data_IF_810054356981
#
_entry.id   IF_810054356981
#
_cell.length_a   1.000
_cell.length_b   1.000
_cell.length_c   1.000
_cell.angle_alpha   90.00
_cell.angle_beta   90.00
_cell.angle_gamma   90.00
#
_symmetry.space_group_name_H-M   'P 1'
#
loop_
_entity.id
_entity.type
_entity.pdbx_description
1 polymer ?
#
# COMPACT_ATOMS: atom_id res chain seq x y z
N UNK A 1 14.95 -23.52 -20.84
CA UNK A 1 15.08 -22.41 -20.26
C UNK A 1 14.17 -21.18 -20.30
N UNK A 2 12.64 -21.32 -19.80
CA UNK A 2 12.03 -19.72 -19.96
C UNK A 2 12.74 -18.35 -20.24
N UNK A 3 12.53 -17.76 -21.29
CA UNK A 3 13.20 -16.09 -21.23
C UNK A 3 12.77 -15.82 -20.37
N UNK A 4 13.53 -14.96 -19.39
CA UNK A 4 13.38 -13.81 -18.28
C UNK A 4 12.15 -12.72 -18.52
N UNK A 5 11.00 -12.92 -18.23
CA UNK A 5 10.61 -11.44 -18.53
C UNK A 5 11.23 -10.53 -18.63
N UNK A 6 11.32 -9.26 -19.40
CA UNK A 6 11.85 -7.90 -19.09
C UNK A 6 11.33 -6.85 -18.27
N UNK A 7 11.60 -6.32 -17.24
CA UNK A 7 10.45 -5.64 -15.89
C UNK A 7 11.44 -4.23 -16.11
N UNK A 8 11.03 -3.25 -16.02
CA UNK A 8 11.42 -1.87 -15.51
C UNK A 8 11.35 -1.45 -13.98
N UNK A 9 12.45 -0.76 -13.06
CA UNK A 9 11.96 -0.73 -11.72
C UNK A 9 11.49 -1.98 -10.76
N UNK A 10 10.48 -1.45 -10.14
CA UNK A 10 9.96 -2.83 -9.22
C UNK A 10 8.98 -3.67 -10.03
N UNK A 11 9.79 -4.74 -11.22
CA UNK A 11 8.80 -5.64 -11.51
C UNK A 11 7.56 -5.59 -12.62
N UNK A 12 7.67 -3.83 -12.89
CA UNK A 12 6.53 -3.36 -14.65
C UNK A 12 7.19 -4.17 -15.59
N UNK A 13 5.88 -5.02 -16.13
CA UNK A 13 6.12 -5.16 -17.58
C UNK A 13 6.82 -4.15 -18.88
N UNK A 14 7.36 -4.60 -19.27
CA UNK A 14 8.28 -4.10 -20.54
C UNK A 14 6.45 -3.78 -22.00
N UNK A 15 5.78 -3.70 -21.45
CA UNK A 15 4.57 -3.40 -22.49
C UNK A 15 4.78 -1.89 -22.85
N UNK A 16 4.07 -1.21 -23.72
CA UNK A 16 4.21 0.13 -24.01
C UNK A 16 3.28 1.11 -23.07
N UNK A 17 1.62 0.21 -22.81
CA UNK A 17 0.93 1.78 -21.57
C UNK A 17 0.35 0.49 -20.34
N UNK A 18 1.64 0.18 -19.92
CA UNK A 18 1.69 -1.05 -18.14
C UNK A 18 0.61 -0.35 -17.44
N UNK A 19 -0.64 -0.75 -16.85
CA UNK A 19 -0.76 -0.26 -15.50
C UNK A 19 0.41 -0.07 -14.34
N UNK A 20 0.85 1.17 -13.40
CA UNK A 20 1.71 0.88 -12.97
C UNK A 20 1.46 1.98 -11.56
N UNK A 21 2.48 1.81 -10.61
CA UNK A 21 2.55 2.97 -9.96
C UNK A 21 3.61 3.90 -10.17
N UNK A 22 3.57 4.97 -9.98
CA UNK A 22 5.32 5.86 -9.96
C UNK A 22 5.24 6.64 -8.43
N UNK A 23 6.25 5.77 -8.06
CA UNK A 23 6.91 7.03 -6.56
C UNK A 23 7.93 8.40 -7.09
N UNK A 24 7.33 9.67 -6.90
CA UNK A 24 8.20 10.99 -7.16
C UNK A 24 9.00 11.13 -5.98
N UNK A 25 10.01 10.85 -6.35
CA UNK A 25 10.79 11.28 -5.03
C UNK A 25 11.89 12.77 -5.73
N UNK A 26 11.34 13.69 -4.95
CA UNK A 26 11.89 15.25 -5.44
C UNK A 26 13.23 15.41 -5.17
N UNK A 27 14.01 15.88 -5.98
CA UNK A 27 15.16 16.72 -5.37
C UNK A 27 15.49 17.49 -4.51
N UNK A 28 14.75 18.37 -3.90
CA UNK A 28 14.16 19.01 -2.76
C UNK A 28 14.41 18.15 -1.13
N UNK A 29 15.08 18.46 0.08
CA UNK A 29 15.24 17.77 0.92
C UNK A 29 13.79 18.10 1.39
N UNK A 30 12.58 18.96 1.75
CA UNK A 30 11.59 19.29 2.43
C UNK A 30 10.00 18.91 0.96
N UNK A 31 10.09 18.99 0.35
CA UNK A 31 9.31 18.47 -0.93
C UNK A 31 9.08 16.87 -0.60
N UNK A 32 7.40 16.86 -1.02
CA UNK A 32 6.94 15.96 -0.08
C UNK A 32 7.21 14.53 -1.46
N UNK A 33 7.16 13.57 -1.23
CA UNK A 33 7.27 12.19 -1.83
C UNK A 33 5.61 11.85 -2.63
N UNK A 34 5.48 11.59 -4.32
CA UNK A 34 4.02 12.01 -4.19
C UNK A 34 4.15 10.34 -4.61
N UNK A 35 2.71 9.80 -4.51
CA UNK A 35 2.74 8.49 -5.31
C UNK A 35 0.97 8.56 -6.42
N UNK A 36 1.80 8.01 -7.55
CA UNK A 36 0.84 8.08 -8.70
C UNK A 36 0.31 6.98 -9.58
N UNK A 37 -0.73 6.98 -9.52
CA UNK A 37 -1.01 5.73 -10.05
C UNK A 37 -1.56 5.94 -11.82
N UNK A 38 -1.23 5.24 -12.46
CA UNK A 38 -0.68 5.24 -14.33
C UNK A 38 -1.65 4.44 -14.50
N UNK A 39 -2.85 4.42 -15.63
CA UNK A 39 -3.77 3.27 -15.10
C UNK A 39 -3.32 3.06 -16.66
N UNK A 40 -2.03 3.37 -17.77
CA UNK A 40 -2.13 2.97 -18.63
C UNK A 40 -2.85 2.97 -19.80
N UNK A 41 -3.11 1.97 -20.18
CA UNK A 41 -4.01 1.58 -21.44
C UNK A 41 -5.47 1.39 -21.28
N UNK A 42 -5.55 0.94 -19.80
CA UNK A 42 -7.22 0.81 -19.42
C UNK A 42 -7.44 2.70 -19.12
N UNK A 43 -6.99 3.62 -19.34
CA UNK A 43 -7.54 5.38 -18.93
C UNK A 43 -7.37 5.49 -20.93
N UNK A 44 -7.21 5.07 -21.46
CA UNK A 44 -6.80 5.63 -23.06
C UNK A 44 -8.09 6.18 -23.21
N UNK A 45 -8.14 7.52 -24.08
CA UNK A 45 -9.53 8.34 -24.35
C UNK A 45 -10.42 8.50 -23.28
N UNK A 46 -9.67 8.94 -21.74
CA UNK A 46 -10.24 8.91 -20.79
C UNK A 46 -9.48 10.68 -20.15
N UNK A 47 -10.08 11.55 -19.32
CA UNK A 47 -9.26 12.37 -18.95
C UNK A 47 -8.47 12.42 -17.62
N UNK A 48 -8.58 11.28 -17.33
CA UNK A 48 -7.83 10.91 -16.17
C UNK A 48 -6.90 9.58 -16.27
N UNK A 49 -5.76 9.80 -17.20
CA UNK A 49 -4.48 8.72 -17.30
C UNK A 49 -3.49 8.25 -16.10
N UNK A 50 -3.72 9.53 -15.24
CA UNK A 50 -3.01 9.47 -14.17
C UNK A 50 -3.60 9.85 -12.56
N UNK A 51 -3.53 9.30 -11.75
CA UNK A 51 -4.33 10.15 -10.00
C UNK A 51 -2.76 10.29 -9.24
N UNK A 52 -2.83 11.17 -8.95
CA UNK A 52 -1.79 11.48 -7.94
C UNK A 52 -3.00 11.08 -6.49
N UNK A 53 -2.23 9.72 -5.71
CA UNK A 53 -3.20 9.38 -4.80
C UNK A 53 -2.86 9.84 -3.52
N UNK A 54 -1.49 10.18 -3.26
CA UNK A 54 -1.47 10.58 -1.94
C UNK A 54 0.03 11.43 -1.92
N UNK A 55 0.40 12.42 -1.26
CA UNK A 55 1.50 13.17 -1.08
C UNK A 55 2.11 12.72 0.35
N UNK A 56 3.19 12.28 0.97
CA UNK A 56 3.86 11.80 1.84
C UNK A 56 4.82 13.28 2.50
N UNK A 57 4.98 13.19 3.71
CA UNK A 57 5.74 13.99 4.21
C UNK A 57 7.23 13.33 4.00
N UNK A 58 8.70 14.32 3.39
CA UNK A 58 9.72 13.63 3.09
C UNK A 58 10.32 13.12 3.98
N UNK A 59 10.17 13.27 5.53
CA UNK A 59 10.82 12.75 6.70
C UNK A 59 10.63 11.06 6.57
N UNK A 60 8.71 11.28 6.57
CA UNK A 60 8.18 9.78 6.80
C UNK A 60 8.54 9.32 5.81
N UNK A 61 8.50 9.37 4.77
CA UNK A 61 9.23 8.58 3.68
C UNK A 61 10.63 8.14 3.59
N UNK A 62 11.27 9.04 3.83
CA UNK A 62 13.45 8.88 4.38
C UNK A 62 13.00 7.46 5.25
N UNK A 63 12.28 7.63 6.25
CA UNK A 63 11.74 5.97 7.65
C UNK A 63 11.52 5.52 7.13
N UNK A 64 10.90 5.02 6.46
CA UNK A 64 10.21 3.98 5.85
C UNK A 64 10.73 3.40 4.39
N UNK A 65 11.36 4.11 3.41
CA UNK A 65 11.53 3.94 2.29
C UNK A 65 12.73 2.56 1.85
N UNK A 66 13.55 2.68 3.14
CA UNK A 66 14.30 1.23 2.67
C UNK A 66 13.38 -0.12 3.15
N UNK A 67 12.77 -0.28 4.12
CA UNK A 67 11.94 -1.47 4.57
C UNK A 67 11.25 -1.06 3.43
N UNK A 68 10.51 -0.13 2.82
CA UNK A 68 9.57 -0.54 1.61
C UNK A 68 10.31 -0.93 0.52
N UNK A 69 11.57 -0.36 0.01
CA UNK A 69 12.13 -1.20 -0.93
C UNK A 69 12.70 -2.55 -0.85
N UNK A 70 12.63 -3.08 0.55
CA UNK A 70 13.16 -4.24 1.46
C UNK A 70 11.92 -5.38 0.98
N UNK A 71 10.79 -4.88 1.42
CA UNK A 71 9.51 -5.59 1.03
C UNK A 71 8.99 -6.06 -0.60
N UNK A 72 9.22 -4.66 -1.73
CA UNK A 72 8.77 -4.77 -2.68
C UNK A 72 10.16 -5.78 -3.66
N UNK A 73 10.89 -5.61 -3.15
CA UNK A 73 12.74 -6.48 -3.81
C UNK A 73 12.23 -8.24 -3.23
N UNK A 74 11.83 -7.98 -2.05
CA UNK A 74 11.71 -9.86 -1.40
C UNK A 74 10.31 -10.84 -2.26
N UNK A 75 9.46 -9.63 -3.00
CA UNK A 75 8.33 -9.51 -3.68
C UNK A 75 8.49 -9.86 -5.24
N UNK A 76 9.72 -9.41 -5.79
CA UNK A 76 10.03 -9.47 -6.58
C UNK A 76 11.03 -10.85 -6.82
N UNK A 77 12.20 -11.30 -5.81
CA UNK A 77 12.79 -12.53 -5.80
C UNK A 77 11.63 -13.93 -6.21
N UNK A 78 10.66 -13.53 -5.31
CA UNK A 78 9.63 -14.37 -4.84
C UNK A 78 9.41 -15.17 -6.68
N UNK A 79 9.39 -13.91 -7.46
CA UNK A 79 9.29 -14.59 -9.15
C UNK A 79 10.02 -14.59 -9.65
N UNK A 80 11.42 -14.57 -9.35
CA UNK A 80 12.84 -14.84 -10.47
C UNK A 80 12.87 -13.41 -11.10
N UNK A 81 12.43 -12.25 -10.17
CA UNK A 81 12.80 -10.64 -10.98
C UNK A 81 13.90 -10.31 -10.27
N UNK A 82 14.23 -9.39 -11.56
CA UNK A 82 15.58 -8.62 -10.74
C UNK A 82 15.60 -7.57 -9.87
N UNK A 83 15.81 -7.21 -8.80
CA UNK A 83 15.67 -6.18 -7.48
C UNK A 83 16.19 -5.10 -8.28
N UNK A 84 15.29 -4.03 -7.58
CA UNK A 84 15.02 -2.65 -7.81
C UNK A 84 15.47 -1.76 -7.00
N UNK A 85 15.81 -0.39 -6.74
CA UNK A 85 16.03 0.46 -5.62
C UNK A 85 15.17 1.87 -6.05
N UNK A 86 14.75 2.26 -5.05
CA UNK A 86 14.31 4.17 -5.27
C UNK A 86 15.94 4.85 -5.40
N UNK A 87 14.89 5.93 -6.39
CA UNK A 87 16.25 7.07 -6.34
C UNK A 87 15.37 8.43 -6.71
N UNK A 88 15.81 9.54 -6.52
CA UNK A 88 15.57 10.89 -7.37
C UNK A 88 14.54 10.73 -8.48
N UNK A 89 13.86 11.41 -8.79
CA UNK A 89 12.83 11.28 -9.61
C UNK A 89 12.00 10.72 -9.80
N UNK A 90 11.46 9.88 -10.93
CA UNK A 90 10.22 8.49 -11.03
C UNK A 90 10.80 7.26 -11.05
N UNK A 91 10.15 6.61 -10.02
CA UNK A 91 10.47 5.14 -9.58
C UNK A 91 9.40 4.25 -10.19
N UNK A 92 9.05 3.62 -10.85
CA UNK A 92 8.08 2.29 -11.53
C UNK A 92 7.88 1.29 -10.56
N UNK A 93 6.71 0.88 -10.24
CA UNK A 93 6.30 -0.06 -10.01
C UNK A 93 5.00 -0.42 -10.17
N UNK A 94 5.12 -2.24 -10.37
CA UNK A 94 3.87 -3.60 -10.90
C UNK A 94 2.90 -3.01 -10.24
N UNK A 95 1.86 -2.65 -10.73
CA UNK A 95 0.34 -2.76 -10.33
C UNK A 95 -0.08 -2.59 -8.88
N UNK A 96 0.34 -4.37 -8.47
CA UNK A 96 -0.37 -5.01 -7.36
C UNK A 96 0.78 -4.56 -5.76
N UNK A 97 2.02 -4.37 -6.64
CA UNK A 97 2.91 -3.70 -5.45
C UNK A 97 2.80 -2.52 -5.05
N UNK A 98 2.59 -1.14 -6.20
CA UNK A 98 2.49 -0.47 -6.23
C UNK A 98 0.81 0.28 -5.36
N UNK A 99 -0.25 -1.23 -5.25
CA UNK A 99 -1.32 -1.16 -4.29
C UNK A 99 -1.09 -1.19 -2.92
N UNK A 100 -0.11 -2.28 -2.61
CA UNK A 100 0.39 -2.72 -1.28
C UNK A 100 0.82 -1.37 -0.72
N UNK A 101 1.94 -0.83 -1.63
CA UNK A 101 2.66 0.68 -1.07
C UNK A 101 1.39 1.85 -0.69
N UNK A 102 0.72 1.86 -1.59
CA UNK A 102 -0.20 2.73 -1.76
C UNK A 102 -1.06 2.66 -0.36
N UNK A 103 -1.59 1.49 0.09
CA UNK A 103 -1.86 1.71 1.38
C UNK A 103 -0.97 2.39 2.85
N UNK A 104 0.31 1.70 2.72
CA UNK A 104 0.77 2.37 3.59
C UNK A 104 1.43 4.25 3.39
N UNK A 105 1.25 4.31 2.26
CA UNK A 105 1.07 5.79 2.07
C UNK A 105 0.08 6.74 2.44
N UNK A 106 -1.10 6.28 2.25
CA UNK A 106 -1.94 6.90 2.63
C UNK A 106 -2.30 7.18 4.37
N UNK A 107 -1.37 5.71 4.80
CA UNK A 107 -1.31 5.66 6.05
C UNK A 107 -0.44 6.47 6.81
N UNK A 108 1.00 7.01 5.94
CA UNK A 108 1.73 7.74 6.94
C UNK A 108 1.32 8.83 6.06
N UNK A 109 0.73 9.83 5.59
CA UNK A 109 0.65 10.90 4.43
C UNK A 109 0.12 12.52 5.43
N UNK A 110 0.23 12.09 6.45
CA UNK A 110 0.12 12.81 8.26
C UNK A 110 0.96 12.92 9.20
N UNK A 111 1.94 11.42 8.91
CA UNK A 111 2.73 10.86 9.98
C UNK A 111 3.82 11.75 9.98
N UNK A 112 4.45 11.90 11.42
CA UNK A 112 5.77 12.02 11.84
C UNK A 112 6.65 10.87 11.37
N UNK A 113 7.83 10.89 11.62
CA UNK A 113 9.15 10.01 11.26
C UNK A 113 8.88 8.69 12.38
N UNK A 114 8.22 9.10 13.48
CA UNK A 114 8.50 7.82 14.43
C UNK A 114 6.84 7.13 14.39
N UNK A 115 5.94 7.65 14.10
CA UNK A 115 4.46 7.38 13.38
C UNK A 115 4.77 6.51 12.45
N UNK A 116 5.77 7.13 11.48
CA UNK A 116 5.84 6.15 9.75
C UNK A 116 6.54 4.92 10.43
N UNK A 117 7.40 4.86 11.17
CA UNK A 117 8.22 3.85 11.89
C UNK A 117 7.13 2.62 11.83
N UNK A 118 6.32 3.10 12.99
CA UNK A 118 5.17 1.99 13.58
C UNK A 118 4.86 1.71 12.56
N UNK A 119 3.93 2.48 11.67
CA UNK A 119 2.71 1.83 10.76
C UNK A 119 3.57 1.50 9.77
N UNK A 120 5.14 1.42 9.43
CA UNK A 120 5.76 -0.12 8.67
C UNK A 120 5.77 -0.93 9.31
N UNK A 121 6.03 -1.07 10.50
CA UNK A 121 5.96 -2.33 11.41
C UNK A 121 5.02 -3.26 11.24
N UNK A 122 3.73 -2.26 11.30
CA UNK A 122 2.58 -3.19 11.43
C UNK A 122 2.35 -3.72 9.96
N UNK A 123 2.30 -2.29 9.20
CA UNK A 123 2.07 -2.88 7.28
C UNK A 123 2.79 -4.02 6.92
N UNK A 124 4.37 -3.85 7.14
CA UNK A 124 5.18 -5.25 6.58
C UNK A 124 4.36 -6.54 7.60
N UNK A 125 3.70 -6.50 8.37
CA UNK A 125 3.26 -7.99 8.98
C UNK A 125 2.03 -8.30 8.40
N UNK A 126 1.22 -7.59 7.33
CA UNK A 126 -0.03 -7.82 7.09
C UNK A 126 0.36 -8.59 5.67
N UNK A 127 -0.11 -9.82 5.25
CA UNK A 127 -0.52 -10.54 3.88
C UNK A 127 -0.83 -9.95 2.81
N UNK A 128 -0.35 -9.90 1.48
CA UNK A 128 -0.32 -9.32 0.18
C UNK A 128 -2.24 -9.49 0.51
N UNK A 129 -2.89 -10.15 0.68
CA UNK A 129 -4.46 -10.37 -0.11
C UNK A 129 -5.63 -9.20 1.31
N UNK A 130 -4.49 -9.46 2.59
CA UNK A 130 -5.38 -7.93 3.40
C UNK A 130 -4.90 -6.66 2.60
N UNK A 131 -3.63 -6.29 2.44
CA UNK A 131 -3.15 -5.12 2.08
C UNK A 131 -4.33 -4.82 0.51
N UNK A 132 -4.24 -5.65 -0.02
CA UNK A 132 -5.17 -5.68 -1.44
C UNK A 132 -6.39 -5.81 -1.18
N UNK A 133 -7.24 -6.03 0.25
CA UNK A 133 -8.18 -5.97 0.63
C UNK A 133 -8.71 -4.57 0.81
N UNK A 134 -7.96 -3.95 1.66
CA UNK A 134 -7.48 -2.67 2.33
C UNK A 134 -7.43 -1.24 1.41
N UNK A 135 -6.64 -1.73 0.47
CA UNK A 135 -6.55 -1.10 -1.27
C UNK A 135 -8.07 -1.02 -1.29
N UNK A 136 -8.61 -1.80 -1.81
CA UNK A 136 -10.30 -1.26 -2.21
C UNK A 136 -11.00 -0.91 -1.56
N UNK A 137 -10.87 -1.13 -0.79
CA UNK A 137 -11.80 -0.32 0.40
C UNK A 137 -11.40 1.12 0.49
N UNK A 138 -10.51 1.43 0.56
CA UNK A 138 -9.62 2.91 0.60
C UNK A 138 -10.32 3.52 -0.99
N UNK A 139 -9.62 2.62 -1.84
CA UNK A 139 -9.98 3.21 -3.03
C UNK A 139 -11.41 3.47 -3.66
N UNK A 140 -12.81 2.64 -2.79
CA UNK A 140 -14.19 2.84 -3.28
C UNK A 140 -14.51 4.24 -2.73
N UNK A 141 -13.95 4.52 -1.21
CA UNK A 141 -14.13 6.09 -0.58
C UNK A 141 -13.18 6.57 -1.07
N UNK A 142 -12.32 6.59 -1.74
CA UNK A 142 -11.22 7.61 -2.40
C UNK A 142 -11.13 8.70 -2.83
N UNK A 143 -11.07 9.92 -2.89
CA UNK A 143 -10.20 10.79 -3.84
C UNK A 143 -9.01 10.94 -4.57
N UNK A 144 -8.51 11.36 -4.45
CA UNK A 144 -6.99 12.31 -5.15
C UNK A 144 -6.54 12.90 -3.88
N UNK A 145 -4.63 13.25 -3.62
CA UNK A 145 -4.32 13.59 -2.84
C UNK A 145 -4.75 14.50 -1.75
N UNK A 146 -5.91 15.20 -2.36
CA UNK A 146 -6.67 16.65 -1.77
C UNK A 146 -7.36 16.22 -1.08
N UNK A 147 -8.29 15.33 -1.65
CA UNK A 147 -9.68 15.00 -0.95
C UNK A 147 -10.00 14.90 0.83
N UNK A 148 -11.07 14.94 0.77
CA UNK A 148 -10.79 14.76 2.77
C UNK A 148 -10.49 13.31 2.90
N UNK A 149 -9.91 13.33 4.42
CA UNK A 149 -9.08 12.64 5.15
C UNK A 149 -10.64 11.62 5.98
N UNK A 150 -11.01 11.07 5.45
CA UNK A 150 -12.46 10.37 6.03
C UNK A 150 -12.77 8.81 5.63
N UNK A 151 -13.53 7.83 6.37
CA UNK A 151 -13.74 6.45 5.78
C UNK A 151 -12.73 5.68 6.24
N UNK A 152 -12.42 4.91 5.60
CA UNK A 152 -11.44 3.88 5.71
C UNK A 152 -10.07 4.66 5.49
N UNK A 153 -9.95 5.68 4.94
CA UNK A 153 -8.44 6.53 4.80
C UNK A 153 -8.49 6.99 6.20
N UNK A 154 -8.99 7.42 6.75
CA UNK A 154 -9.05 7.76 8.41
C UNK A 154 -8.70 6.63 9.21
N UNK A 155 -9.64 5.88 9.05
CA UNK A 155 -9.65 4.21 9.56
C UNK A 155 -7.99 3.80 9.76
N UNK A 156 -7.61 3.51 8.51
CA UNK A 156 -6.52 2.93 8.60
C UNK A 156 -4.88 3.56 9.21
N UNK A 157 -5.39 4.83 9.01
CA UNK A 157 -4.12 5.39 10.18
C UNK A 157 -4.46 5.05 11.63
N UNK A 158 -5.64 5.00 11.91
CA UNK A 158 -6.00 4.71 13.40
C UNK A 158 -5.41 2.82 13.74
N UNK A 159 -5.68 2.58 12.35
CA UNK A 159 -5.54 0.82 12.51
C UNK A 159 -4.18 0.56 12.81
N UNK A 160 -2.92 1.27 12.06
CA UNK A 160 -1.84 1.01 11.76
C UNK A 160 -0.80 1.93 12.47
N UNK A 161 -1.38 3.20 12.72
CA UNK A 161 -0.43 4.45 13.85
C UNK A 161 -1.78 4.51 15.12
N UNK A 162 -1.50 3.46 16.41
CA UNK A 162 -1.99 3.81 17.52
C UNK A 162 -1.27 4.37 18.54
N UNK A 163 -2.18 5.56 18.71
CA UNK A 163 -0.89 6.24 19.89
C UNK A 163 -1.72 5.34 20.86
N UNK A 164 -0.07 5.64 21.79
CA UNK A 164 -0.16 4.85 23.47
C UNK A 164 -0.32 3.54 23.67
N UNK A 165 0.67 2.99 22.43
CA UNK A 165 0.56 1.20 23.07
C UNK A 165 1.43 0.63 24.27
N UNK A 166 0.89 1.59 25.53
CA UNK A 166 1.01 0.49 26.42
C UNK A 166 -0.55 1.05 26.96
N UNK A 167 -1.50 0.04 26.31
CA UNK A 167 -2.74 -0.60 26.86
C UNK A 167 -2.57 -1.69 27.25
N UNK A 168 -1.83 -1.86 28.49
CA UNK A 168 -1.55 -3.13 29.57
C UNK A 168 -3.25 -3.86 29.00
N UNK A 169 -2.60 -5.24 28.43
CA UNK A 169 -3.60 -6.22 27.93
C UNK A 169 -4.82 -6.29 28.59
N UNK A 170 -5.83 -5.51 28.25
CA UNK A 170 -7.21 -5.55 29.37
C UNK A 170 -7.73 -6.91 29.30
N UNK A 171 -7.64 -7.28 30.10
CA UNK A 171 -8.02 -8.86 30.61
C UNK A 171 -9.67 -8.84 29.37
N UNK A 172 -9.29 -9.95 28.43
CA UNK A 172 -10.19 -10.10 27.34
C UNK A 172 -11.23 -10.93 28.07
N UNK A 173 -12.44 -10.55 28.01
CA UNK A 173 -13.98 -11.12 28.17
C UNK A 173 -13.69 -12.62 27.64
N UNK A 174 -13.58 -13.45 28.38
CA UNK A 174 -13.45 -14.84 27.70
C UNK A 174 -14.84 -15.01 26.58
N UNK A 175 -14.73 -15.16 25.22
CA UNK A 175 -15.34 -15.39 24.21
C UNK A 175 -16.36 -16.98 24.89
N UNK A 176 -17.78 -16.31 25.34
CA UNK A 176 -18.65 -17.32 25.71
C UNK A 176 -18.42 -18.83 24.85
N UNK A 177 -17.74 -19.90 25.63
CA UNK A 177 -17.87 -20.94 24.56
C UNK A 177 -19.07 -21.52 23.76
N UNK A 178 -18.45 -20.81 22.50
CA UNK A 178 -19.73 -21.59 21.79
C UNK A 178 -20.24 -22.83 21.52
N UNK A 179 -21.27 -23.32 22.50
CA UNK A 179 -21.46 -24.22 22.62
C UNK A 179 -21.88 -24.47 20.94
N UNK A 180 -21.80 -25.88 20.94
CA UNK A 180 -21.45 -26.28 19.09
C UNK A 180 -23.00 -26.14 18.96
N UNK A 181 -23.47 -24.71 18.20
CA UNK A 181 -24.31 -24.88 17.17
C UNK A 181 -23.66 -25.12 15.74
N UNK A 182 -24.59 -26.48 15.93
CA UNK A 182 -24.53 -26.55 14.10
C UNK A 182 -24.55 -26.00 13.37
N UNK A 183 -23.06 -25.17 12.81
CA UNK A 183 -23.15 -24.25 11.73
C UNK A 183 -24.37 -24.53 10.99
N UNK A 184 -25.03 -23.17 10.92
CA UNK A 184 -26.26 -23.48 10.13
C UNK A 184 -26.12 -23.35 8.76
N UNK A 185 -26.51 -24.78 8.44
CA UNK A 185 -26.27 -25.02 6.78
C UNK A 185 -26.78 -23.85 6.31
N UNK A 186 -26.26 -23.07 5.51
CA UNK A 186 -26.88 -22.10 4.28
C UNK A 186 -27.84 -22.45 3.48
N UNK A 187 -27.54 -23.52 3.51
CA UNK A 187 -27.78 -23.91 1.75
C UNK A 187 -29.35 -25.08 2.46
N UNK A 188 -29.60 -25.31 3.40
CA UNK A 188 -30.51 -26.31 3.89
C UNK A 188 -31.55 -26.65 2.91
N UNK A 189 -32.21 -25.39 2.39
CA UNK A 189 -33.29 -25.15 1.66
C UNK A 189 -33.25 -25.25 0.32
N UNK A 190 -31.63 -24.73 -0.28
CA UNK A 190 -31.56 -25.16 -1.69
C UNK A 190 -31.91 -26.61 -2.50
#
# INVERSE_FOLDING_TARGET
MSEKAITHGFGVPNDPLPHQFLVKIPTGRTDPVEVWEDFGAAALGTSAQKLCRVAIPRDAWRQVSEGVKGHLNRRLKEKDLKSSRFATGENRIERILGRELCVLAWTIEDATSDEAAIAFTRWSSHRPEELWWLFQQIDKDGGEWDSPKSGWRAAIRHALIREGDEVAAATRRPRPQSTAEKTPDLFKDL
#
